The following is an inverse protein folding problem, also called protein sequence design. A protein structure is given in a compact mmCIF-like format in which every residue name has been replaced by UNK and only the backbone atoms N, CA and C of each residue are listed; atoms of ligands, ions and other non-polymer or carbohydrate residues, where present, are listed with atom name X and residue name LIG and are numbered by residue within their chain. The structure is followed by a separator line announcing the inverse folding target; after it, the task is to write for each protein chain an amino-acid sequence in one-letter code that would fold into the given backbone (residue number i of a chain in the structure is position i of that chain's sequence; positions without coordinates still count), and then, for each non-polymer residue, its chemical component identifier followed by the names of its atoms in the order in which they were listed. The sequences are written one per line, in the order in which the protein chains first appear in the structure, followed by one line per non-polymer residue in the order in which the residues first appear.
data_IF_768930500702
#
_entry.id   IF_768930500702
#
_cell.length_a   1.000
_cell.length_b   1.000
_cell.length_c   1.000
_cell.angle_alpha   90.00
_cell.angle_beta   90.00
_cell.angle_gamma   90.00
#
_symmetry.space_group_name_H-M   'P 1'
#
loop_
_entity.id
_entity.type
_entity.pdbx_description
1 polymer ?
#
# COMPACT_ATOMS: atom_id res chain seq x y z
N UNK A 1 -3.14 8.29 -9.92
CA UNK A 1 -3.77 7.48 -9.22
C UNK A 1 -3.97 6.37 -9.76
N UNK A 2 -3.67 4.69 -9.60
CA UNK A 2 -4.37 4.01 -9.92
C UNK A 2 -5.86 3.53 -9.78
N UNK A 3 -6.71 3.59 -10.18
CA UNK A 3 -8.51 3.51 -9.97
C UNK A 3 -8.40 1.88 -9.35
N UNK A 4 -9.30 2.01 -8.10
CA UNK A 4 -9.35 0.74 -7.32
C UNK A 4 -9.90 -0.21 -8.19
N UNK A 5 -10.67 -0.37 -9.12
CA UNK A 5 -11.13 -1.60 -10.28
C UNK A 5 -9.92 -1.70 -10.88
N UNK A 6 -8.88 -1.27 -11.05
CA UNK A 6 -7.68 -1.10 -12.19
C UNK A 6 -6.64 -1.85 -11.43
N UNK A 7 -6.43 -1.74 -10.12
CA UNK A 7 -5.34 -2.81 -8.95
C UNK A 7 -5.34 -3.76 -9.39
N UNK A 8 -6.33 -5.00 -9.21
CA UNK A 8 -5.90 -6.59 -10.53
C UNK A 8 -5.11 -6.16 -11.05
N UNK A 9 -4.93 -5.42 -12.41
CA UNK A 9 -4.34 -5.59 -13.71
C UNK A 9 -3.11 -5.28 -13.16
N UNK A 10 -2.55 -4.37 -11.72
CA UNK A 10 -1.19 -4.19 -11.59
C UNK A 10 -0.77 -4.80 -10.57
N UNK A 11 -1.37 -5.39 -9.96
CA UNK A 11 -0.72 -6.43 -8.94
C UNK A 11 0.08 -6.57 -8.98
N UNK A 12 0.74 -7.37 -9.86
CA UNK A 12 1.97 -8.66 -10.20
C UNK A 12 3.06 -7.53 -10.33
N UNK A 13 2.87 -6.17 -10.46
CA UNK A 13 3.65 -5.66 -10.35
C UNK A 13 4.51 -4.83 -9.56
N UNK A 14 3.65 -4.65 -8.31
CA UNK A 14 3.46 -4.03 -6.71
C UNK A 14 4.46 -5.06 -6.06
N UNK A 15 5.57 -4.72 -5.54
CA UNK A 15 6.50 -5.44 -4.71
C UNK A 15 6.52 -5.61 -3.31
N UNK A 16 6.80 -6.66 -2.60
CA UNK A 16 7.16 -6.39 -0.99
C UNK A 16 7.59 -4.93 -0.76
N UNK A 17 7.33 -4.07 0.15
CA UNK A 17 8.03 -2.74 0.72
C UNK A 17 7.53 -1.61 -0.20
N UNK A 18 6.43 -2.05 -1.21
CA UNK A 18 6.60 -0.69 -1.92
C UNK A 18 5.43 -0.03 -1.35
N UNK A 19 5.27 1.26 -0.80
CA UNK A 19 4.84 2.75 -0.30
C UNK A 19 3.05 2.22 -0.60
N UNK A 20 2.12 2.33 -0.03
CA UNK A 20 0.29 2.23 -0.65
C UNK A 20 0.03 3.11 0.07
N UNK A 21 -0.41 4.27 -0.86
CA UNK A 21 -1.26 5.54 0.02
C UNK A 21 -2.94 5.59 -0.58
N UNK A 22 -3.49 5.39 0.27
CA UNK A 22 -5.18 5.20 -0.12
C UNK A 22 -5.57 6.47 -0.43
N UNK A 23 -5.73 6.76 -1.95
CA UNK A 23 -6.46 7.83 -2.50
C UNK A 23 -7.72 7.94 -1.73
N UNK A 24 -8.44 9.22 -2.11
CA UNK A 24 -10.06 9.28 -1.15
C UNK A 24 -10.71 10.42 -2.38
N UNK A 25 -12.02 10.06 -2.04
CA UNK A 25 -12.75 11.16 -2.32
C UNK A 25 -13.36 12.27 -1.68
N UNK A 26 -12.66 12.34 -0.61
CA UNK A 26 -12.83 13.32 0.08
C UNK A 26 -12.39 14.78 -0.12
N UNK A 27 -12.86 16.06 -0.36
CA UNK A 27 -12.74 17.09 -0.89
C UNK A 27 -11.47 17.82 0.01
N UNK A 28 -10.66 18.29 -0.66
CA UNK A 28 -9.73 18.69 0.05
C UNK A 28 -8.41 18.13 0.80
N UNK A 29 -9.12 16.68 0.50
CA UNK A 29 -7.74 15.58 0.72
C UNK A 29 -7.74 14.77 -0.18
N UNK A 30 -6.38 14.25 -0.17
CA UNK A 30 -5.67 13.30 -1.67
C UNK A 30 -5.67 12.37 -0.70
N UNK A 31 -4.96 12.03 0.31
CA UNK A 31 -4.65 10.56 1.15
C UNK A 31 -5.15 10.36 2.14
N UNK A 32 -6.32 9.75 2.99
CA UNK A 32 -6.41 9.01 4.08
C UNK A 32 -5.79 8.31 4.97
N UNK A 33 -4.44 6.78 4.12
CA UNK A 33 -4.34 6.09 4.85
C UNK A 33 -2.97 5.36 4.32
N UNK A 34 -2.12 5.14 5.01
CA UNK A 34 -1.05 4.61 4.34
C UNK A 34 -0.33 3.31 4.70
N UNK A 35 -0.12 2.29 3.98
CA UNK A 35 0.87 1.18 4.33
C UNK A 35 1.99 0.43 3.53
N UNK A 36 2.33 -0.54 3.61
CA UNK A 36 3.48 -1.17 2.94
C UNK A 36 2.65 -2.29 1.86
N UNK A 37 2.84 -2.88 0.64
CA UNK A 37 2.41 -3.77 0.00
C UNK A 37 3.44 -5.12 0.55
N UNK A 38 2.59 -6.31 1.14
CA UNK A 38 3.01 -7.12 1.23
C UNK A 38 2.75 -8.44 0.79
N UNK A 39 3.65 -9.57 0.42
CA UNK A 39 3.16 -10.54 -0.25
C UNK A 39 3.40 -11.73 0.65
N UNK A 40 2.38 -12.19 1.04
CA UNK A 40 2.75 -13.49 1.97
C UNK A 40 3.25 -14.47 1.46
N UNK A 41 3.56 -15.46 2.60
CA UNK A 41 4.26 -17.06 1.94
C UNK A 41 3.98 -17.13 0.51
N UNK A 42 2.81 -17.62 0.26
CA UNK A 42 1.65 -17.69 -0.97
C UNK A 42 1.86 -16.62 -2.56
N UNK A 43 2.29 -15.31 -1.97
CA UNK A 43 2.71 -14.62 -3.16
C UNK A 43 1.73 -13.94 -3.28
N UNK A 44 0.13 -13.86 -2.05
CA UNK A 44 -0.53 -13.08 -2.45
C UNK A 44 -0.55 -12.01 -1.66
N UNK A 45 -0.93 -10.62 -2.44
CA UNK A 45 -0.94 -9.12 -2.21
C UNK A 45 -1.63 -8.91 -0.97
N UNK A 46 -0.88 -8.26 0.24
CA UNK A 46 -1.70 -8.06 0.83
C UNK A 46 -0.98 -6.81 1.46
N UNK A 47 -1.72 -5.48 2.42
CA UNK A 47 -1.65 -4.91 3.15
C UNK A 47 -1.08 -4.76 4.54
N UNK A 48 0.48 -4.18 5.04
CA UNK A 48 0.79 -4.38 5.94
C UNK A 48 0.64 -2.51 6.62
N UNK A 49 -0.01 -2.72 7.39
CA UNK A 49 -0.15 -1.12 7.99
C UNK A 49 -0.29 -1.35 9.78
N UNK A 50 -0.76 -0.07 10.05
CA UNK A 50 -1.15 0.08 11.41
C UNK A 50 -2.49 0.68 11.20
N UNK A 51 -3.42 -0.14 12.34
CA UNK A 51 -5.04 0.01 11.81
C UNK A 51 -5.63 1.38 12.65
N UNK A 52 -6.65 1.67 12.86
CA UNK A 52 -7.29 3.06 13.68
C UNK A 52 -6.37 2.94 15.02
N UNK A 53 -6.76 4.38 15.40
CA UNK A 53 -5.40 4.49 16.80
C UNK A 53 -6.14 3.52 17.73
N UNK A 54 -4.49 3.12 18.41
CA UNK A 54 -4.93 2.24 19.74
C UNK A 54 -4.73 0.62 19.07
N UNK A 55 -4.95 0.13 17.91
CA UNK A 55 -4.38 -0.78 17.51
C UNK A 55 -2.85 -1.18 17.05
N UNK A 56 -2.61 -2.25 16.97
CA UNK A 56 -1.26 -3.19 16.03
C UNK A 56 -1.37 -3.16 15.24
N UNK A 57 0.03 -2.87 14.71
CA UNK A 57 0.58 -3.01 13.72
C UNK A 57 -0.07 -4.91 12.69
N UNK A 58 -0.79 -4.49 11.93
CA UNK A 58 -1.43 -5.40 10.94
C UNK A 58 -1.49 -6.17 9.55
N UNK A 59 -1.56 -7.35 9.16
CA UNK A 59 -1.36 -7.80 7.68
C UNK A 59 -3.14 -7.33 7.65
N UNK A 60 -3.30 -6.91 6.61
CA UNK A 60 -4.70 -7.35 5.54
C UNK A 60 -5.37 -9.00 5.85
N UNK A 61 -6.50 -9.31 6.31
CA UNK A 61 -7.37 -10.46 5.83
C UNK A 61 -7.54 -10.44 4.10
N UNK A 62 -7.60 -9.64 3.60
CA UNK A 62 -8.05 -9.82 1.90
C UNK A 62 -6.99 -9.24 1.53
N UNK A 63 -6.89 -9.70 0.49
CA UNK A 63 -6.10 -9.27 -1.00
C UNK A 63 -5.78 -7.65 -0.88
N UNK A 64 -4.78 -7.32 -1.33
CA UNK A 64 -4.72 -5.65 -1.84
C UNK A 64 -6.42 -5.14 -2.72
N UNK A 65 -6.56 -5.54 -3.62
CA UNK A 65 -7.89 -5.02 -4.31
C UNK A 65 -9.24 -5.36 -3.18
N UNK A 66 -9.35 -6.09 -2.59
CA UNK A 66 -10.24 -6.28 -1.53
C UNK A 66 -10.15 -5.59 -0.17
N UNK A 67 -9.22 -5.55 -0.01
CA UNK A 67 -8.94 -4.52 1.10
C UNK A 67 -9.57 -2.75 0.87
N UNK A 68 -8.88 -2.06 -0.62
CA UNK A 68 -8.95 -0.81 -1.24
C UNK A 68 -10.51 -1.01 -1.57
N UNK A 69 -11.37 -1.77 -2.13
CA UNK A 69 -12.16 -2.16 -2.40
C UNK A 69 -13.55 -1.60 -0.68
N UNK A 70 -12.86 -2.47 0.40
CA UNK A 70 -13.64 -2.01 1.22
C UNK A 70 -13.49 -0.24 1.92
N UNK A 71 -12.29 -0.17 1.83
CA UNK A 71 -12.43 1.65 2.05
C UNK A 71 -13.57 2.45 1.55
N UNK A 72 -14.29 3.09 2.27
CA UNK A 72 -15.18 3.81 2.13
C UNK A 72 -14.67 4.98 1.42
N UNK A 73 -15.11 5.56 0.50
CA UNK A 73 -14.92 6.94 -0.47
C UNK A 73 -13.41 6.47 -0.62
N UNK A 74 -12.62 5.41 -1.09
CA UNK A 74 -11.22 5.07 -1.50
C UNK A 74 -11.62 4.80 -3.41
N UNK A 75 -10.80 5.76 -3.96
CA UNK A 75 -10.76 6.00 -5.21
C UNK A 75 -9.72 5.31 -5.95
N UNK A 76 -8.88 4.77 -5.34
CA UNK A 76 -7.75 4.08 -5.42
C UNK A 76 -5.91 4.36 -4.53
N UNK A 77 -5.54 4.06 -5.17
CA UNK A 77 -4.11 3.59 -4.71
C UNK A 77 -2.95 4.54 -5.59
N UNK A 78 -2.05 5.13 -4.72
CA UNK A 78 -0.67 5.39 -5.49
C UNK A 78 0.57 4.59 -4.61
N UNK A 79 1.35 4.05 -5.94
CA UNK A 79 2.52 3.09 -5.24
C UNK A 79 3.60 3.66 -5.33
N UNK A 80 4.23 3.85 -4.61
CA UNK A 80 6.04 4.25 -4.74
C UNK A 80 7.05 2.91 -3.69
N UNK A 81 7.86 3.07 -4.82
CA UNK A 81 8.77 2.15 -4.35
C UNK A 81 10.31 3.01 -3.79
N UNK A 82 10.50 2.65 -2.67
CA UNK A 82 12.24 3.36 -2.04
C UNK A 82 13.12 3.14 -2.93
N UNK A 83 14.13 4.24 -3.31
CA UNK A 83 14.92 4.11 -3.91
C UNK A 83 16.16 3.18 -2.86
N UNK A 84 16.95 2.37 -3.26
CA UNK A 84 18.20 2.11 -2.51
C UNK A 84 18.98 3.35 -2.02
N UNK A 85 19.76 3.49 -0.95
CA UNK A 85 20.55 4.47 -0.55
C UNK A 85 21.25 4.76 -1.62
N UNK A 86 22.02 5.69 -2.20
CA UNK A 86 23.18 6.02 -2.39
C UNK A 86 24.23 5.16 -2.40
N UNK A 87 25.51 4.83 -2.90
CA UNK A 87 26.62 3.92 -2.86
C UNK A 87 27.53 4.54 -1.92
N UNK A 88 27.44 6.08 -2.18
CA UNK A 88 28.30 6.74 -0.93
C UNK A 88 27.69 7.17 0.13
N UNK A 89 26.96 6.62 1.14
CA UNK A 89 26.28 6.13 2.27
C UNK A 89 25.79 5.30 2.64
N UNK A 90 26.72 3.80 1.64
CA UNK A 90 26.74 2.50 2.18
C UNK A 90 28.36 2.31 3.01
N UNK A 91 29.07 3.05 2.55
CA UNK A 91 30.59 2.72 3.07
C UNK A 91 30.33 3.07 4.48
N UNK A 92 29.66 3.15 5.51
CA UNK A 92 29.70 3.58 6.82
C UNK A 92 29.42 2.75 8.16
N UNK A 93 29.69 1.42 7.15
CA UNK A 93 29.59 -0.30 8.46
C UNK A 93 30.79 -0.73 7.67
#
# INVERSE_FOLDING_TARGET
VIPAARIPEVSSQIQTGDILAFATAIEGLDVTHTGLAYRDAGGTLRVLHAPLSGGVVEISRGTLPEYVGAIRRSTGILVARPLPLPSRLRSGR
#
